data_IF_127657888336
#
_entry.id   IF_127657888336
#
_cell.length_a   1.000
_cell.length_b   1.000
_cell.length_c   1.000
_cell.angle_alpha   90.00
_cell.angle_beta   90.00
_cell.angle_gamma   90.00
#
_symmetry.space_group_name_H-M   'P 1'
#
loop_
_entity.id
_entity.type
_entity.pdbx_description
1 polymer ?
#
# COMPACT_ATOMS: atom_id res chain seq x y z
N UNK A 1 -2.45 -13.84 15.41
CA UNK A 1 -3.60 -14.42 14.41
C UNK A 1 -2.45 -14.00 13.08
N UNK A 2 -2.25 -15.53 12.72
CA UNK A 2 -1.33 -15.54 11.24
C UNK A 2 -1.69 -14.72 10.29
N UNK A 3 -0.79 -14.16 9.62
CA UNK A 3 -1.07 -13.67 8.06
C UNK A 3 -1.16 -14.59 7.26
N UNK A 4 -3.00 -14.22 7.02
CA UNK A 4 -3.25 -15.16 5.55
C UNK A 4 -2.32 -15.07 4.74
N UNK A 5 -2.41 -16.11 3.79
CA UNK A 5 -1.39 -16.22 2.54
C UNK A 5 -1.67 -14.98 1.39
N UNK A 6 -0.46 -14.46 0.86
CA UNK A 6 -1.00 -13.64 0.09
C UNK A 6 -1.44 -14.05 -1.29
N UNK A 7 -2.15 -13.19 -2.21
CA UNK A 7 -2.50 -13.71 -3.17
C UNK A 7 -2.12 -12.98 -4.24
N UNK A 8 -1.34 -12.12 -3.88
CA UNK A 8 -0.55 -11.54 -5.23
C UNK A 8 0.87 -12.40 -5.10
N UNK A 9 1.04 -12.25 -6.61
CA UNK A 9 2.82 -12.13 -6.88
C UNK A 9 3.27 -11.57 -7.67
N UNK A 10 4.50 -11.32 -7.86
CA UNK A 10 5.57 -10.24 -8.41
C UNK A 10 4.65 -9.66 -10.06
N UNK A 11 3.99 -10.54 -10.55
CA UNK A 11 3.02 -10.58 -12.11
C UNK A 11 2.15 -9.89 -11.89
N UNK A 12 1.29 -10.53 -10.93
CA UNK A 12 0.39 -9.69 -10.63
C UNK A 12 0.23 -8.19 -10.00
N UNK A 13 1.46 -8.25 -9.15
CA UNK A 13 1.79 -6.80 -8.51
C UNK A 13 1.87 -6.13 -9.37
N UNK A 14 3.21 -6.36 -10.24
CA UNK A 14 3.23 -5.53 -11.85
C UNK A 14 2.11 -4.80 -12.66
N UNK A 15 1.26 -6.17 -12.69
CA UNK A 15 0.13 -5.61 -13.56
C UNK A 15 -0.89 -4.67 -13.01
N UNK A 16 -1.08 -5.04 -11.74
CA UNK A 16 -2.19 -3.91 -10.99
C UNK A 16 -1.56 -2.53 -10.73
N UNK A 17 -0.21 -2.35 -10.27
CA UNK A 17 0.33 -1.19 -10.19
C UNK A 17 0.11 -0.39 -11.23
N UNK A 18 0.77 -1.54 -12.57
CA UNK A 18 0.71 -0.21 -13.13
C UNK A 18 -0.56 0.14 -14.23
N UNK A 19 -1.30 -0.98 -13.97
CA UNK A 19 -3.12 -0.93 -13.92
C UNK A 19 -3.57 0.59 -13.32
N UNK A 20 -3.79 0.41 -12.21
CA UNK A 20 -4.00 1.39 -11.60
C UNK A 20 -3.34 2.61 -10.82
N UNK A 21 -1.92 2.80 -10.99
CA UNK A 21 -1.21 3.86 -11.01
C UNK A 21 -0.08 4.30 -12.08
N UNK A 22 -0.20 3.59 -12.98
CA UNK A 22 0.39 3.58 -14.02
C UNK A 22 2.25 4.01 -14.51
N UNK A 23 2.42 3.08 -12.58
CA UNK A 23 4.10 3.35 -12.02
C UNK A 23 4.55 1.49 -13.11
N UNK A 24 5.86 2.10 -13.36
CA UNK A 24 6.19 0.67 -13.74
C UNK A 24 7.49 -0.02 -12.71
N UNK A 25 7.17 -0.74 -12.65
CA UNK A 25 7.78 -1.99 -11.20
C UNK A 25 9.37 -2.40 -11.48
N UNK A 26 10.24 -1.88 -10.93
CA UNK A 26 11.75 -2.90 -11.34
C UNK A 26 12.06 -3.78 -10.65
N UNK A 27 11.59 -3.31 -9.24
CA UNK A 27 11.72 -4.19 -7.68
C UNK A 27 10.67 -4.44 -7.11
N UNK A 28 10.47 -5.66 -6.54
CA UNK A 28 9.41 -6.32 -5.40
C UNK A 28 10.58 -7.23 -4.35
N UNK A 29 10.01 -6.38 -3.05
CA UNK A 29 10.98 -7.09 -1.61
C UNK A 29 9.56 -7.21 -1.04
N UNK A 30 9.63 -8.60 -0.33
CA UNK A 30 8.06 -9.36 0.30
C UNK A 30 8.97 -8.77 1.64
N UNK A 31 7.91 -8.15 2.70
CA UNK A 31 8.68 -7.34 4.27
C UNK A 31 7.67 -8.83 4.74
N UNK A 32 8.21 -9.47 5.94
CA UNK A 32 8.19 -10.32 6.56
C UNK A 32 7.38 -9.57 7.79
N UNK A 33 7.26 -8.42 7.83
CA UNK A 33 6.35 -7.78 9.18
C UNK A 33 4.90 -7.24 9.88
N UNK A 34 4.18 -7.50 10.71
CA UNK A 34 2.87 -7.18 10.91
C UNK A 34 1.89 -8.29 10.49
N UNK A 35 0.65 -7.81 10.44
CA UNK A 35 -0.41 -8.41 9.82
C UNK A 35 -1.32 -8.26 8.65
N UNK A 36 -0.59 -7.64 7.95
CA UNK A 36 -0.66 -7.69 6.61
C UNK A 36 0.43 -8.11 5.69
N UNK A 37 0.34 -7.93 4.33
CA UNK A 37 1.27 -8.86 3.64
C UNK A 37 1.82 -7.43 2.93
N UNK A 38 3.46 -7.39 3.34
CA UNK A 38 3.52 -5.89 2.83
C UNK A 38 4.64 -6.09 1.91
N UNK A 39 5.03 -5.18 0.76
CA UNK A 39 5.73 -5.53 0.14
C UNK A 39 6.33 -4.23 -0.45
N UNK A 40 7.85 -3.88 -0.51
CA UNK A 40 8.27 -2.70 -0.97
C UNK A 40 8.48 -2.63 -2.12
N UNK A 41 7.90 -1.73 -2.92
CA UNK A 41 8.11 -1.79 -4.50
C UNK A 41 9.16 -0.61 -5.04
N UNK A 42 9.66 -0.55 -5.82
CA UNK A 42 11.04 0.05 -6.56
C UNK A 42 10.49 0.28 -7.63
N UNK A 43 10.25 1.61 -7.76
CA UNK A 43 10.10 2.34 -9.35
C UNK A 43 11.45 2.81 -9.76
N UNK A 44 11.56 3.49 -11.07
CA UNK A 44 12.63 4.26 -11.10
C UNK A 44 13.00 5.18 -10.43
N UNK A 45 12.17 6.27 -9.59
CA UNK A 45 12.18 7.70 -8.87
C UNK A 45 12.34 7.08 -7.67
N UNK A 46 11.14 6.26 -7.35
CA UNK A 46 10.43 6.38 -6.03
C UNK A 46 10.41 5.05 -5.31
N UNK A 47 10.48 4.91 -3.80
CA UNK A 47 10.27 3.56 -3.68
C UNK A 47 8.83 3.97 -2.78
N UNK A 48 8.23 2.87 -2.89
CA UNK A 48 6.40 2.88 -2.38
C UNK A 48 6.30 1.51 -1.56
N UNK A 49 5.91 1.63 -0.39
CA UNK A 49 5.04 0.45 0.06
C UNK A 49 3.28 0.12 -0.33
N UNK A 50 3.76 -1.61 -0.60
CA UNK A 50 2.51 -1.99 -1.03
C UNK A 50 2.19 -2.44 0.37
N UNK A 51 0.53 -2.90 0.29
CA UNK A 51 0.31 -3.57 1.66
C UNK A 51 -1.14 -3.86 1.30
N UNK A 52 -1.46 -5.24 1.17
CA UNK A 52 -2.70 -6.48 1.03
C UNK A 52 -3.04 -6.76 2.28
N UNK A 53 -4.19 -6.70 2.96
CA UNK A 53 -5.13 -6.68 4.21
C UNK A 53 -5.73 -7.60 4.10
N UNK A 54 -5.86 -8.55 4.58
CA UNK A 54 -6.92 -9.92 5.08
C UNK A 54 -7.85 -9.58 4.96
N UNK A 55 -9.20 -10.45 4.21
CA UNK A 55 -10.73 -9.96 3.89
C UNK A 55 -11.25 -9.67 5.11
N UNK A 56 -11.33 -9.58 6.24
CA UNK A 56 -11.53 -8.80 7.19
C UNK A 56 -11.57 -7.51 7.15
N UNK A 57 -10.59 -6.45 6.70
CA UNK A 57 -10.97 -5.05 6.91
C UNK A 57 -11.86 -4.64 5.85
N UNK A 58 -12.42 -3.75 6.09
CA UNK A 58 -13.82 -2.87 5.32
C UNK A 58 -12.78 -1.71 4.76
N UNK A 59 -13.48 -1.39 3.64
CA UNK A 59 -13.09 0.24 2.87
C UNK A 59 -13.60 1.08 3.73
N UNK A 60 -14.52 1.07 5.13
CA UNK A 60 -14.83 2.64 6.08
C UNK A 60 -13.46 2.52 6.63
N UNK A 61 -13.01 1.30 7.51
CA UNK A 61 -11.71 1.64 7.64
C UNK A 61 -10.60 2.02 7.39
N UNK A 62 -10.12 2.00 5.75
CA UNK A 62 -9.51 2.12 4.94
C UNK A 62 -9.44 3.79 5.43
N UNK A 63 -10.57 4.23 4.79
CA UNK A 63 -11.11 5.83 4.28
C UNK A 63 -10.90 6.63 6.01
N UNK A 64 -11.35 5.91 7.35
CA UNK A 64 -11.22 6.52 8.51
C UNK A 64 -9.43 6.58 8.80
N UNK A 65 -8.61 5.68 8.15
CA UNK A 65 -7.29 5.94 8.57
C UNK A 65 -6.78 7.10 7.36
N UNK A 66 -6.95 6.90 6.30
CA UNK A 66 -6.75 7.91 5.21
C UNK A 66 -6.93 9.17 5.61
N UNK A 67 -8.65 9.66 6.30
CA UNK A 67 -8.76 10.81 7.30
C UNK A 67 -8.13 11.40 8.24
N UNK A 68 -7.68 10.65 8.78
CA UNK A 68 -6.31 11.10 10.11
C UNK A 68 -5.23 11.46 9.92
N UNK A 69 -4.52 10.28 8.22
CA UNK A 69 -3.11 10.54 8.56
C UNK A 69 -3.51 12.06 7.45
N UNK A 70 -3.96 12.26 6.78
CA UNK A 70 -4.54 13.58 6.10
C UNK A 70 -4.65 14.48 7.14
N UNK A 71 -5.29 14.85 7.87
CA UNK A 71 -5.66 15.34 9.17
C UNK A 71 -3.92 15.71 9.81
N UNK A 72 -3.69 14.70 10.09
CA UNK A 72 -2.24 14.97 10.80
C UNK A 72 -1.13 15.51 9.99
N UNK A 73 -1.02 15.50 8.67
CA UNK A 73 -0.63 15.74 7.70
C UNK A 73 -0.73 17.48 7.04
N UNK A 74 -2.05 17.46 7.69
CA UNK A 74 -2.26 18.99 7.35
C UNK A 74 -1.43 19.68 8.94
N UNK A 75 -1.52 19.03 10.04
CA UNK A 75 -0.76 19.61 10.90
C UNK A 75 0.75 19.28 11.12
N UNK A 76 1.12 19.38 9.51
CA UNK A 76 2.77 19.30 9.75
C UNK A 76 3.63 17.87 10.44
N UNK A 77 2.85 17.19 10.76
CA UNK A 77 3.01 15.84 11.09
C UNK A 77 3.66 14.92 10.11
N UNK A 78 5.08 14.53 10.13
CA UNK A 78 5.82 13.86 9.30
C UNK A 78 4.93 12.24 8.84
N UNK A 79 4.11 11.82 7.94
CA UNK A 79 3.10 10.33 8.13
C UNK A 79 3.35 10.01 6.41
N UNK A 80 3.09 9.03 6.60
CA UNK A 80 3.10 8.11 4.87
C UNK A 80 2.30 8.96 4.16
N UNK A 81 2.72 8.99 3.01
CA UNK A 81 1.66 9.40 1.89
C UNK A 81 1.07 8.59 1.16
N UNK A 82 -0.56 8.40 1.56
CA UNK A 82 -1.17 7.41 0.47
C UNK A 82 -1.54 7.87 -0.97
N UNK A 83 -1.29 7.18 -1.71
CA UNK A 83 -1.53 7.30 -3.06
C UNK A 83 -2.52 7.05 -3.64
N UNK A 84 -3.09 7.49 -4.38
CA UNK A 84 -4.30 7.40 -4.82
C UNK A 84 -4.01 6.81 -6.11
N UNK A 85 -5.23 6.01 -6.79
CA UNK A 85 -5.56 5.45 -8.00
C UNK A 85 -5.52 6.36 -9.02
N UNK A 86 -5.71 5.90 -10.42
CA UNK A 86 -5.68 6.98 -11.41
C UNK A 86 -7.35 6.85 -11.19
N UNK A 87 -8.08 5.83 -10.65
CA UNK A 87 -9.35 6.27 -10.52
C UNK A 87 -10.29 6.99 -9.10
N UNK A 88 -8.84 8.08 -8.51
CA UNK A 88 -9.05 8.61 -7.48
C UNK A 88 -9.19 8.44 -6.08
N UNK A 89 -8.77 7.06 -5.94
CA UNK A 89 -8.87 6.23 -4.86
C UNK A 89 -8.00 5.54 -4.34
N UNK A 90 -8.04 6.09 -2.76
CA UNK A 90 -6.55 5.67 -1.44
C UNK A 90 -6.78 4.01 -1.68
N UNK A 91 -7.56 3.38 -2.57
CA UNK A 91 -7.47 1.64 -2.29
C UNK A 91 -7.58 0.53 -3.78
N UNK A 92 -7.31 -0.34 -3.97
CA UNK A 92 -7.97 -1.08 -5.13
C UNK A 92 -9.02 -2.14 -3.97
N UNK A 93 -8.92 -2.84 -4.99
CA UNK A 93 -9.88 -4.35 -4.69
C UNK A 93 -9.43 -5.52 -5.34
N UNK A 94 -8.88 -6.45 -4.72
CA UNK A 94 -8.11 -7.63 -5.82
C UNK A 94 -8.94 -9.20 -4.92
N UNK A 95 -9.40 -10.00 -5.41
CA UNK A 95 -9.78 -10.89 -4.64
C UNK A 95 -10.59 -10.82 -3.58
N UNK A 96 -11.51 -9.85 -3.04
CA UNK A 96 -12.23 -9.56 -1.73
C UNK A 96 -11.03 -8.95 -1.12
N UNK A 97 -9.98 -8.30 -0.94
CA UNK A 97 -9.00 -8.13 -0.44
C UNK A 97 -8.65 -6.51 -0.66
N UNK A 98 -8.56 -5.75 0.22
CA UNK A 98 -7.95 -4.28 0.55
C UNK A 98 -6.37 -4.34 0.03
N UNK A 99 -6.41 -3.73 -1.03
CA UNK A 99 -4.80 -3.09 -1.49
C UNK A 99 -4.59 -2.04 -1.18
N UNK A 100 -3.78 -1.41 -0.45
CA UNK A 100 -3.45 -0.16 -0.66
C UNK A 100 -1.80 0.80 -1.11
N UNK A 101 -1.29 1.78 -1.39
CA UNK A 101 0.02 2.09 -1.44
C UNK A 101 0.22 2.89 -1.28
N UNK A 102 1.59 3.59 -0.33
CA UNK A 102 1.57 4.48 0.12
C UNK A 102 3.66 4.75 -0.35
N UNK A 103 3.86 6.05 -0.38
CA UNK A 103 5.69 6.42 -0.67
C UNK A 103 5.73 6.17 0.43
N UNK A 104 7.42 5.69 0.37
CA UNK A 104 8.22 4.97 1.20
C UNK A 104 8.82 6.41 2.04
N UNK A 105 8.53 6.15 3.58
CA UNK A 105 9.12 7.47 4.47
C UNK A 105 11.25 6.84 4.50
N UNK A 106 11.46 7.29 4.08
CA UNK A 106 12.86 7.36 4.79
C UNK A 106 13.17 7.19 6.08
N UNK A 107 13.84 5.70 6.76
CA UNK A 107 14.27 6.35 8.40
C UNK A 107 14.34 5.09 8.63
N UNK A 108 15.57 5.41 9.66
CA UNK A 108 15.94 3.95 10.97
C UNK A 108 14.58 3.14 11.21
N UNK A 109 14.63 2.11 11.57
CA UNK A 109 14.09 1.35 13.07
C UNK A 109 14.66 1.20 13.58
N UNK A 110 14.30 1.73 15.17
CA UNK A 110 15.33 1.41 16.16
C UNK A 110 14.75 -0.06 17.30
#
# INVERSE_FOLDING_TARGET
MEIQKSNLNEQIIKALINKNYGIEIMEIEKINRGTANIFKIKSNDKVYILKEFSEGRTEESVIKETNIINFLKEKGIDVPVYIKSKQNSFYIKFENRIIILQECIDGYTM
#
